data_IF_652587082971
#
_entry.id   IF_652587082971
#
_cell.length_a   1.000
_cell.length_b   1.000
_cell.length_c   1.000
_cell.angle_alpha   90.00
_cell.angle_beta   90.00
_cell.angle_gamma   90.00
#
_symmetry.space_group_name_H-M   'P 1'
#
loop_
_entity.id
_entity.type
_entity.pdbx_description
1 polymer ?
#
# COMPACT_ATOMS: atom_id res chain seq x y z
N UNK A 1 -67.00 -24.92 -31.93
CA UNK A 1 -66.40 -23.86 -31.13
C UNK A 1 -64.82 -24.37 -30.81
N UNK A 2 -64.15 -23.57 -31.66
CA UNK A 2 -62.48 -24.06 -31.06
C UNK A 2 -62.02 -22.80 -30.09
N UNK A 3 -61.63 -23.42 -28.75
CA UNK A 3 -61.23 -22.26 -28.01
C UNK A 3 -59.97 -22.05 -27.99
N UNK A 4 -59.39 -20.65 -28.16
CA UNK A 4 -57.46 -20.85 -28.46
C UNK A 4 -57.07 -20.66 -26.88
N UNK A 5 -56.09 -21.13 -26.81
CA UNK A 5 -55.16 -21.27 -25.47
C UNK A 5 -54.12 -20.44 -25.97
N UNK A 6 -54.46 -19.34 -25.33
CA UNK A 6 -52.93 -18.13 -25.05
C UNK A 6 -52.45 -18.73 -24.30
N UNK A 7 -50.87 -19.08 -24.50
CA UNK A 7 -49.96 -19.52 -23.71
C UNK A 7 -49.01 -18.05 -23.08
N UNK A 8 -49.24 -17.46 -21.86
CA UNK A 8 -48.42 -16.16 -21.87
C UNK A 8 -46.80 -16.89 -21.24
N UNK A 9 -46.05 -16.42 -21.91
CA UNK A 9 -44.65 -16.83 -22.00
C UNK A 9 -43.80 -15.48 -20.93
N UNK A 10 -43.88 -15.54 -19.67
CA UNK A 10 -43.35 -14.77 -18.85
C UNK A 10 -41.87 -15.03 -19.38
N UNK A 11 -40.91 -14.07 -19.66
CA UNK A 11 -39.66 -14.28 -20.07
C UNK A 11 -39.19 -13.61 -18.68
N UNK A 12 -38.65 -14.55 -17.32
CA UNK A 12 -38.17 -13.01 -16.08
C UNK A 12 -36.91 -13.34 -16.73
N UNK A 13 -36.27 -11.73 -17.25
CA UNK A 13 -35.12 -11.42 -17.20
C UNK A 13 -34.29 -11.67 -15.51
N UNK A 14 -33.72 -12.21 -15.84
CA UNK A 14 -32.60 -12.51 -14.78
C UNK A 14 -31.50 -11.58 -15.05
N UNK A 15 -31.07 -10.16 -14.36
CA UNK A 15 -30.11 -9.24 -14.33
C UNK A 15 -29.26 -9.64 -13.11
N UNK A 16 -28.20 -9.38 -13.96
CA UNK A 16 -26.97 -9.50 -12.73
C UNK A 16 -26.85 -9.13 -12.09
N UNK A 17 -27.19 -8.74 -10.77
CA UNK A 17 -26.35 -8.36 -9.90
C UNK A 17 -24.89 -8.36 -9.57
N UNK A 18 -24.48 -7.59 -9.73
CA UNK A 18 -23.08 -6.92 -9.21
C UNK A 18 -23.06 -6.56 -7.98
N UNK A 19 -22.61 -7.49 -7.28
CA UNK A 19 -22.15 -7.15 -5.67
C UNK A 19 -20.92 -6.50 -5.86
N UNK A 20 -20.94 -5.21 -5.84
CA UNK A 20 -19.70 -4.44 -5.90
C UNK A 20 -19.34 -3.99 -4.23
N UNK A 21 -18.47 -5.12 -3.51
CA UNK A 21 -18.50 -4.72 -2.29
C UNK A 21 -18.08 -3.34 -2.27
N UNK A 22 -18.74 -2.33 -1.46
CA UNK A 22 -17.95 -1.11 -0.66
C UNK A 22 -16.43 -1.54 0.02
N UNK A 23 -15.54 -0.64 0.26
CA UNK A 23 -14.87 -1.07 1.42
C UNK A 23 -15.02 -1.04 2.65
N UNK A 24 -14.52 -1.67 3.63
CA UNK A 24 -15.04 -1.42 4.53
C UNK A 24 -14.81 -0.26 5.84
N UNK A 25 -15.65 -0.10 6.29
CA UNK A 25 -14.70 1.67 7.05
C UNK A 25 -13.61 1.23 7.79
N UNK A 26 -12.58 0.07 7.95
CA UNK A 26 -11.64 -0.01 8.74
C UNK A 26 -10.36 0.19 7.08
N UNK A 27 -11.02 -0.65 6.27
CA UNK A 27 -10.24 -0.11 4.98
C UNK A 27 -9.69 1.26 4.31
N UNK A 28 -11.32 1.51 4.41
CA UNK A 28 -10.98 3.23 3.88
C UNK A 28 -10.46 3.83 5.02
N UNK A 29 -10.52 3.76 6.08
CA UNK A 29 -9.39 4.64 7.23
C UNK A 29 -8.21 4.07 7.15
N UNK A 30 -7.64 3.11 6.87
CA UNK A 30 -6.20 2.89 6.47
C UNK A 30 -6.01 3.61 5.39
N UNK A 31 -6.28 3.34 4.35
CA UNK A 31 -6.45 3.87 2.86
C UNK A 31 -6.22 5.71 3.36
N UNK A 32 -6.95 6.30 3.71
CA UNK A 32 -7.24 7.49 3.96
C UNK A 32 -6.01 8.41 4.49
N UNK A 33 -5.24 7.50 5.71
CA UNK A 33 -4.21 7.53 6.62
C UNK A 33 -3.20 7.67 5.94
N UNK A 34 -2.90 6.50 4.86
CA UNK A 34 -1.50 6.25 4.01
C UNK A 34 -2.12 7.64 3.07
N UNK A 35 -2.64 7.72 2.01
CA UNK A 35 -2.79 8.56 1.10
C UNK A 35 -2.76 10.04 1.79
N UNK A 36 -3.09 10.07 2.87
CA UNK A 36 -2.26 11.38 4.53
C UNK A 36 -0.72 11.59 4.22
N UNK A 37 -0.61 10.36 4.49
CA UNK A 37 1.19 9.92 4.93
C UNK A 37 1.74 10.50 4.00
N UNK A 38 1.72 10.20 2.41
CA UNK A 38 2.25 9.86 1.33
C UNK A 38 1.87 11.82 1.31
N UNK A 39 1.06 12.24 1.10
CA UNK A 39 0.60 14.03 1.23
C UNK A 39 1.84 14.81 2.15
N UNK A 40 1.83 14.28 3.36
CA UNK A 40 2.76 14.88 4.37
C UNK A 40 4.50 15.01 3.95
N UNK A 41 4.61 12.99 3.78
CA UNK A 41 5.72 13.19 3.49
C UNK A 41 6.70 13.88 2.02
N UNK A 42 5.89 13.71 0.96
CA UNK A 42 5.92 14.93 -0.31
C UNK A 42 5.85 16.42 -0.05
N UNK A 43 5.87 16.38 1.61
CA UNK A 43 5.71 18.17 1.69
C UNK A 43 7.13 18.38 2.60
N UNK A 44 7.90 16.87 2.66
CA UNK A 44 9.23 16.74 3.75
C UNK A 44 8.72 17.37 5.19
N UNK A 45 7.84 17.17 5.36
CA UNK A 45 7.57 18.09 6.96
C UNK A 45 7.70 16.33 7.83
N UNK A 46 8.81 16.53 8.41
CA UNK A 46 9.47 15.46 9.19
C UNK A 46 8.30 15.06 10.01
N UNK A 47 8.14 16.01 11.15
CA UNK A 47 7.50 15.36 12.21
C UNK A 47 6.16 14.37 12.47
N UNK A 48 5.48 15.76 11.26
CA UNK A 48 4.01 14.55 10.99
C UNK A 48 4.36 13.26 10.23
N UNK A 49 5.40 13.31 9.01
CA UNK A 49 5.78 11.83 8.36
C UNK A 49 6.16 10.69 9.78
N UNK A 50 6.66 11.26 10.29
CA UNK A 50 7.52 10.16 11.58
C UNK A 50 6.12 9.88 12.20
N UNK A 51 5.12 10.96 13.12
CA UNK A 51 3.99 10.93 13.69
C UNK A 51 2.93 9.39 13.05
N UNK A 52 3.03 9.29 11.90
CA UNK A 52 2.31 8.02 11.27
C UNK A 52 2.64 6.45 11.69
N UNK A 53 3.85 6.03 12.60
CA UNK A 53 4.77 5.31 13.22
C UNK A 53 3.87 5.21 14.38
N UNK A 54 3.39 3.85 14.69
CA UNK A 54 3.22 3.41 16.39
C UNK A 54 4.47 3.77 16.76
N UNK A 55 4.85 3.89 18.07
CA UNK A 55 5.65 3.34 18.83
C UNK A 55 6.78 2.74 18.97
N UNK A 56 6.30 1.10 18.86
CA UNK A 56 6.82 0.06 19.01
C UNK A 56 6.85 -0.51 17.60
N UNK A 57 7.12 0.61 16.65
CA UNK A 57 7.25 0.28 14.77
C UNK A 57 8.30 0.25 14.29
N UNK A 58 8.52 -0.80 13.19
CA UNK A 58 9.68 -1.68 12.71
C UNK A 58 9.62 -0.89 11.27
N UNK A 59 10.56 -0.37 10.61
CA UNK A 59 11.35 -0.60 9.08
C UNK A 59 11.76 -1.48 9.23
N UNK A 60 12.00 -2.15 7.68
CA UNK A 60 12.69 -2.84 6.92
C UNK A 60 13.20 -2.27 5.57
N UNK A 61 14.29 -1.59 5.48
CA UNK A 61 14.67 -0.57 4.49
C UNK A 61 15.48 -1.91 4.07
N UNK A 62 15.40 -1.58 2.50
CA UNK A 62 16.93 -2.80 1.41
C UNK A 62 18.12 -2.24 1.76
N UNK A 63 18.49 -3.56 1.80
CA UNK A 63 20.09 -3.73 2.15
C UNK A 63 20.59 -3.16 3.49
N UNK A 64 19.36 -3.31 4.23
CA UNK A 64 20.04 -1.99 5.67
C UNK A 64 19.54 -3.03 7.22
N UNK A 65 20.49 -2.90 7.88
CA UNK A 65 19.46 -3.69 9.07
C UNK A 65 18.13 -2.79 9.47
N UNK A 66 17.43 -3.80 10.18
CA UNK A 66 15.88 -3.62 10.60
C UNK A 66 15.98 -2.03 11.55
N UNK A 67 15.14 -0.73 11.43
CA UNK A 67 15.18 0.18 12.42
C UNK A 67 13.85 -0.20 13.12
N UNK A 68 14.41 -0.01 14.73
CA UNK A 68 13.66 -0.37 15.18
C UNK A 68 12.97 0.36 16.35
N UNK A 69 13.70 1.48 16.43
CA UNK A 69 13.66 3.25 17.41
C UNK A 69 12.92 4.13 16.23
N UNK A 70 11.95 4.87 17.56
CA UNK A 70 11.59 6.18 16.73
C UNK A 70 13.06 7.30 16.37
N UNK A 71 14.12 7.68 16.72
CA UNK A 71 15.08 8.02 16.81
C UNK A 71 15.75 7.77 15.53
N UNK A 72 15.66 6.30 15.18
CA UNK A 72 16.72 5.47 14.05
C UNK A 72 15.14 5.98 12.23
N UNK A 73 14.06 5.45 13.33
CA UNK A 73 12.89 6.00 12.04
C UNK A 73 13.05 7.17 11.69
N UNK A 74 13.14 8.57 12.68
CA UNK A 74 13.64 9.79 12.15
C UNK A 74 14.55 10.11 11.30
N UNK A 75 15.28 9.64 11.70
CA UNK A 75 16.71 9.52 11.21
C UNK A 75 16.67 8.96 9.61
N UNK A 76 16.25 7.94 9.47
CA UNK A 76 15.74 7.55 8.17
C UNK A 76 15.80 8.59 7.48
N UNK A 77 13.96 8.84 7.72
CA UNK A 77 13.54 10.13 6.82
C UNK A 77 14.00 11.20 6.44
N UNK A 78 15.06 11.68 7.75
CA UNK A 78 15.83 12.96 7.69
C UNK A 78 16.79 12.67 6.43
N UNK A 79 17.36 11.69 5.97
CA UNK A 79 18.22 11.08 5.20
C UNK A 79 17.41 11.05 4.11
N UNK A 80 16.32 10.30 3.67
CA UNK A 80 15.36 10.35 2.57
C UNK A 80 15.31 11.92 2.24
N UNK A 81 14.70 12.62 3.19
CA UNK A 81 14.50 14.27 2.57
C UNK A 81 15.96 14.88 2.30
N UNK A 82 16.98 14.67 3.02
CA UNK A 82 18.17 14.94 2.56
C UNK A 82 18.53 14.55 1.38
N UNK A 83 18.07 13.67 0.81
CA UNK A 83 18.49 12.89 -0.24
C UNK A 83 17.90 13.13 -1.87
N UNK A 84 16.16 13.43 -1.39
CA UNK A 84 15.26 13.28 -2.47
C UNK A 84 14.97 14.61 -2.76
N UNK A 85 14.77 15.25 -4.00
CA UNK A 85 13.89 15.95 -4.36
C UNK A 85 12.06 15.87 -4.09
N UNK A 86 12.06 14.53 -4.74
CA UNK A 86 10.41 14.08 -4.51
C UNK A 86 9.94 12.71 -4.22
N UNK A 87 8.96 12.33 -3.08
CA UNK A 87 8.89 11.32 -2.68
C UNK A 87 7.15 11.40 -3.40
N UNK A 88 6.85 10.03 -3.82
CA UNK A 88 5.23 10.01 -3.54
C UNK A 88 5.22 8.38 -3.01
N UNK A 89 3.74 7.57 -3.34
CA UNK A 89 2.94 6.42 -3.26
C UNK A 89 1.46 6.38 -3.24
N UNK A 90 1.43 5.46 -3.43
CA UNK A 90 0.43 4.73 -4.12
C UNK A 90 -0.85 3.64 -3.40
N UNK A 91 -1.39 3.46 -2.79
CA UNK A 91 -1.92 1.93 -2.35
C UNK A 91 -2.54 1.35 -3.30
N UNK A 92 -1.94 -0.14 -3.55
CA UNK A 92 -3.00 -0.98 -4.50
C UNK A 92 -3.95 -1.72 -3.80
N UNK A 93 -3.26 -1.92 -2.73
CA UNK A 93 -4.59 -3.05 -2.23
C UNK A 93 -4.42 -2.95 -0.20
N UNK A 94 -5.65 -2.95 0.11
CA UNK A 94 -5.62 -3.20 1.54
C UNK A 94 -6.28 -4.23 1.71
N UNK A 95 -5.75 -5.26 3.42
CA UNK A 95 -6.77 -5.70 3.58
C UNK A 95 -6.84 -5.70 5.09
N UNK A 96 -8.06 -6.10 6.09
CA UNK A 96 -8.27 -5.64 7.67
C UNK A 96 -8.45 -7.27 8.25
N UNK A 97 -7.74 -7.66 9.16
CA UNK A 97 -8.16 -8.35 10.30
C UNK A 97 -9.33 -8.49 10.04
N UNK A 98 -10.21 -9.72 10.54
CA UNK A 98 -11.26 -9.91 10.73
C UNK A 98 -11.71 -8.49 12.64
N UNK A 99 -10.94 -8.62 13.13
CA UNK A 99 -11.19 -8.15 14.48
C UNK A 99 -11.23 -6.63 14.39
N UNK A 100 -10.77 -5.88 13.21
CA UNK A 100 -10.78 -5.21 12.71
C UNK A 100 -10.09 -3.50 13.66
N UNK A 101 -9.20 -4.07 14.21
CA UNK A 101 -7.62 -3.26 14.65
C UNK A 101 -6.65 -3.35 14.16
N UNK A 102 -6.16 -4.19 13.07
CA UNK A 102 -5.32 -4.35 12.28
C UNK A 102 -5.48 -4.68 10.82
N UNK A 103 -4.60 -3.85 9.92
CA UNK A 103 -4.50 -4.59 8.78
C UNK A 103 -3.29 -4.04 7.85
N UNK A 104 -3.18 -4.41 6.83
CA UNK A 104 -1.99 -4.82 6.32
C UNK A 104 -2.22 -3.83 4.60
N UNK A 105 -1.72 -3.08 4.09
CA UNK A 105 -1.30 -2.47 2.48
C UNK A 105 -0.23 -2.70 1.76
N UNK A 106 -0.55 -2.92 0.86
CA UNK A 106 0.52 -2.92 -0.77
C UNK A 106 0.53 -1.67 -1.43
N UNK A 107 1.25 -1.41 -1.96
CA UNK A 107 1.20 -0.29 -2.81
C UNK A 107 2.96 -0.21 -3.78
N UNK A 108 2.57 1.13 -4.65
CA UNK A 108 3.90 1.26 -5.31
C UNK A 108 4.62 2.55 -4.87
N UNK A 109 5.60 2.86 -4.95
CA UNK A 109 5.96 4.06 -4.71
C UNK A 109 7.21 4.85 -5.95
N UNK A 110 8.08 6.10 -5.74
CA UNK A 110 8.16 6.94 -6.76
C UNK A 110 9.06 7.94 -6.35
N UNK A 111 10.16 8.14 -6.50
CA UNK A 111 10.90 9.18 -6.01
C UNK A 111 11.80 9.62 -7.00
N UNK A 112 12.27 11.01 -6.93
CA UNK A 112 13.29 11.63 -7.50
C UNK A 112 14.59 11.78 -6.62
N UNK A 113 15.59 11.41 -7.02
CA UNK A 113 17.15 11.97 -5.69
C UNK A 113 17.50 13.42 -6.75
N UNK A 114 18.31 13.75 -5.92
CA UNK A 114 18.76 15.43 -5.85
C UNK A 114 19.92 15.31 -7.04
N UNK A 115 20.52 14.58 -7.69
CA UNK A 115 21.04 14.13 -8.83
C UNK A 115 20.41 14.09 -10.15
N UNK A 116 19.50 14.02 -9.89
CA UNK A 116 18.16 13.41 -11.12
C UNK A 116 17.62 12.29 -11.55
N UNK A 117 18.55 11.38 -10.64
CA UNK A 117 18.05 9.77 -10.85
C UNK A 117 16.61 9.73 -10.13
N UNK A 118 15.76 8.60 -10.48
CA UNK A 118 14.63 8.17 -10.29
C UNK A 118 14.88 6.57 -9.39
N UNK A 119 13.90 6.34 -8.67
CA UNK A 119 13.95 4.99 -8.18
C UNK A 119 12.52 4.65 -8.31
N UNK A 120 11.84 3.86 -8.24
CA UNK A 120 10.66 3.08 -8.00
C UNK A 120 10.66 1.93 -7.64
N UNK A 121 9.51 1.23 -7.02
CA UNK A 121 9.43 -0.08 -6.08
C UNK A 121 7.80 -0.12 -5.56
N UNK A 122 7.69 -1.15 -4.67
CA UNK A 122 7.09 -1.46 -3.71
C UNK A 122 7.15 -1.75 -2.38
N UNK A 123 5.76 -1.40 -1.63
CA UNK A 123 5.81 -1.48 -0.44
C UNK A 123 4.70 -2.46 0.31
N UNK A 124 5.22 -2.97 1.56
CA UNK A 124 3.88 -3.43 2.55
C UNK A 124 4.14 -2.96 3.95
N UNK A 125 2.90 -2.21 4.13
CA UNK A 125 2.40 -1.88 5.58
C UNK A 125 1.85 -2.84 6.78
N UNK A 126 1.89 -3.07 7.62
CA UNK A 126 1.13 -3.39 8.61
C UNK A 126 0.43 -2.36 9.79
N UNK A 127 -0.43 -1.97 9.22
CA UNK A 127 -1.44 -0.53 10.30
C UNK A 127 -2.34 -1.28 11.45
N UNK A 128 -1.75 -0.51 12.97
CA UNK A 128 -2.41 -1.27 13.72
C UNK A 128 -3.47 0.09 14.49
N UNK A 129 -4.80 -0.36 14.87
CA UNK A 129 -5.34 0.72 15.53
C UNK A 129 -5.36 0.77 16.95
N UNK A 130 -4.73 2.04 17.65
CA UNK A 130 -4.07 2.63 18.68
C UNK A 130 -5.44 2.81 19.82
N UNK A 131 -5.21 2.80 20.99
CA UNK A 131 -6.16 3.05 22.46
C UNK A 131 -6.76 4.43 21.98
N UNK A 132 -6.09 5.24 20.88
CA UNK A 132 -7.10 6.60 21.07
C UNK A 132 -7.93 6.44 19.50
N UNK A 133 -7.80 5.33 19.00
CA UNK A 133 -8.67 5.08 17.63
C UNK A 133 -7.86 5.66 16.41
N UNK A 134 -6.80 5.82 16.19
CA UNK A 134 -5.75 6.61 15.07
C UNK A 134 -5.50 5.16 14.52
N UNK A 135 -5.18 5.04 13.36
CA UNK A 135 -4.18 4.04 12.86
C UNK A 135 -3.33 4.31 12.72
N UNK A 136 -1.86 3.54 12.80
CA UNK A 136 -0.26 3.82 12.69
C UNK A 136 0.58 2.73 12.25
N UNK A 137 1.52 3.02 11.49
CA UNK A 137 2.73 2.25 10.78
C UNK A 137 2.77 1.23 12.30
N UNK A 138 2.86 0.07 12.22
CA UNK A 138 3.45 -0.88 13.02
C UNK A 138 4.52 -2.00 12.28
N UNK A 139 4.84 -2.21 11.06
CA UNK A 139 5.83 -2.51 10.07
C UNK A 139 5.47 -1.99 8.86
N UNK A 140 6.76 -1.26 8.37
CA UNK A 140 7.01 -0.60 6.80
C UNK A 140 8.28 -1.55 6.28
N UNK A 141 8.23 -2.04 5.35
CA UNK A 141 8.60 -2.52 4.21
C UNK A 141 8.31 -1.76 2.99
N UNK A 142 9.44 -2.27 2.07
CA UNK A 142 9.04 -1.19 0.92
C UNK A 142 11.13 -1.72 0.08
N UNK A 143 10.85 -2.17 -1.40
CA UNK A 143 12.10 -2.16 -2.34
C UNK A 143 11.64 -1.90 -3.57
N UNK A 144 13.25 -1.46 -3.85
CA UNK A 144 13.47 -0.98 -5.62
C UNK A 144 12.93 -2.03 -6.42
N UNK A 145 12.22 -1.60 -7.42
CA UNK A 145 12.38 -2.63 -8.66
C UNK A 145 13.29 -2.58 -9.84
N UNK A 146 14.46 -1.56 -9.30
CA UNK A 146 15.82 -1.39 -10.51
C UNK A 146 16.71 -2.45 -9.59
N UNK A 147 17.17 -2.73 -10.47
CA UNK A 147 18.54 -3.78 -10.53
C UNK A 147 19.76 -3.26 -8.86
N UNK A 148 19.72 -3.97 -8.20
CA UNK A 148 20.76 -3.71 -7.42
C UNK A 148 22.38 -3.34 -7.66
N UNK A 149 22.72 -2.17 -7.63
CA UNK A 149 24.40 -2.11 -7.86
C UNK A 149 24.93 -3.40 -8.70
N UNK A 150 25.92 -3.58 -9.28
CA UNK A 150 26.06 -4.63 -10.16
C UNK A 150 25.45 -5.99 -9.98
N UNK A 151 24.44 -6.13 -9.97
CA UNK A 151 23.26 -7.12 -10.31
C UNK A 151 23.54 -7.63 -11.32
N UNK A 152 23.30 -8.57 -12.36
CA UNK A 152 22.77 -8.86 -13.93
C UNK A 152 21.34 -8.70 -13.33
N UNK A 153 20.70 -8.22 -14.98
CA UNK A 153 18.52 -8.36 -14.84
C UNK A 153 18.55 -10.19 -14.96
N UNK A 154 17.65 -9.91 -14.07
CA UNK A 154 17.06 -11.36 -13.49
C UNK A 154 16.09 -11.49 -15.10
N UNK A 155 16.24 -13.23 -15.16
CA UNK A 155 15.72 -13.30 -16.57
C UNK A 155 14.16 -13.07 -15.92
N UNK A 156 12.92 -12.72 -17.02
CA UNK A 156 11.95 -12.62 -16.99
C UNK A 156 11.23 -13.92 -16.23
N UNK A 157 10.65 -13.07 -15.30
CA UNK A 157 9.47 -14.50 -14.96
C UNK A 157 8.84 -15.14 -15.82
N UNK A 158 8.35 -16.18 -16.06
CA UNK A 158 7.28 -16.71 -16.89
C UNK A 158 8.29 -17.70 -18.15
N UNK A 159 9.61 -17.63 -18.00
CA UNK A 159 10.37 -18.59 -18.73
C UNK A 159 10.44 -20.02 -18.26
N UNK A 160 9.93 -20.69 -17.70
CA UNK A 160 10.16 -22.10 -17.49
C UNK A 160 9.62 -22.91 -18.36
N UNK A 161 10.42 -22.96 -19.58
CA UNK A 161 10.17 -24.11 -20.42
C UNK A 161 9.91 -25.62 -19.88
N UNK A 162 8.75 -25.69 -20.05
CA UNK A 162 8.78 -27.63 -19.41
C UNK A 162 8.80 -27.89 -21.11
N UNK A 163 10.25 -29.06 -20.49
CA UNK A 163 10.31 -30.03 -21.28
C UNK A 163 9.41 -31.31 -20.66
#
# INVERSE_FOLDING_TARGET
MKTKQFILVVCVALLPVTLTFAAGPGEKAVRDADEQWSKVAAAKDLDKTVSFYADDAVVLPPNQAAVTTKDGIRNLWKGFFDSLTEISWKTSRVEMAKSGDMGYLIGTYEMTIKDGSKDKGKYCEVWKKQADGKWKVSTDMFSSDLPAPGASPSPPAGSTQRK
#
